data_IF_270936460159
#
_entry.id   IF_270936460159
#
_cell.length_a   1.000
_cell.length_b   1.000
_cell.length_c   1.000
_cell.angle_alpha   90.00
_cell.angle_beta   90.00
_cell.angle_gamma   90.00
#
_symmetry.space_group_name_H-M   'P 1'
#
loop_
_entity.id
_entity.type
_entity.pdbx_description
1 polymer ?
#
# COMPACT_ATOMS: atom_id res chain seq x y z
N UNK A 1 -8.10 -7.48 -6.15
CA UNK A 1 -8.79 -7.55 -4.86
C UNK A 1 -8.66 -7.02 -4.03
N UNK A 2 -9.28 -6.68 -3.10
CA UNK A 2 -8.40 -5.26 -1.86
C UNK A 2 -9.24 -6.16 -0.30
N UNK A 3 -8.38 -6.14 0.04
CA UNK A 3 -8.78 -6.93 1.63
C UNK A 3 -8.23 -5.66 2.51
N UNK A 4 -9.88 -5.55 3.28
CA UNK A 4 -9.84 -4.24 4.29
C UNK A 4 -9.76 -5.30 6.03
N UNK A 5 -8.67 -5.06 6.71
CA UNK A 5 -8.40 -5.37 8.38
C UNK A 5 -8.76 -4.07 9.49
N UNK A 6 -8.54 -4.36 10.37
CA UNK A 6 -8.50 -3.18 10.97
C UNK A 6 -6.35 -3.12 11.15
N UNK A 7 -6.11 -1.90 11.86
CA UNK A 7 -4.67 -1.85 11.56
C UNK A 7 -4.12 -2.47 12.82
N UNK A 8 -4.54 -2.79 14.00
CA UNK A 8 -4.16 -3.43 14.79
C UNK A 8 -4.14 -5.03 14.60
N UNK A 9 -4.70 -5.86 13.99
CA UNK A 9 -4.78 -7.06 13.39
C UNK A 9 -3.82 -7.03 11.86
N UNK A 10 -3.43 -6.05 10.92
CA UNK A 10 -2.80 -5.74 9.43
C UNK A 10 -1.58 -6.61 9.81
N UNK A 11 -0.72 -6.85 10.47
CA UNK A 11 0.74 -7.61 10.60
C UNK A 11 0.60 -9.07 10.69
N UNK A 12 -0.67 -9.52 11.65
CA UNK A 12 -0.89 -11.00 11.84
C UNK A 12 -1.72 -11.57 10.96
N UNK A 13 -2.60 -10.78 10.11
CA UNK A 13 -3.78 -11.01 9.17
C UNK A 13 -2.54 -11.38 7.54
N UNK A 14 -1.50 -10.45 7.42
CA UNK A 14 -0.48 -10.38 6.83
C UNK A 14 0.32 -11.64 6.68
N UNK A 15 0.93 -11.93 7.57
CA UNK A 15 1.52 -13.48 8.01
C UNK A 15 1.16 -14.32 7.85
N UNK A 16 -0.45 -14.53 8.77
CA UNK A 16 -1.49 -15.86 7.90
C UNK A 16 -1.68 -15.79 7.04
N UNK A 17 -1.70 -15.12 5.96
CA UNK A 17 -2.52 -15.02 4.53
C UNK A 17 -1.65 -14.87 3.31
N UNK A 18 -0.23 -14.24 3.38
CA UNK A 18 0.18 -13.92 2.60
C UNK A 18 0.64 -15.38 1.60
N UNK A 19 0.49 -15.61 0.37
CA UNK A 19 0.56 -16.39 -0.76
C UNK A 19 -0.36 -17.30 -0.90
N UNK A 20 -1.71 -17.33 -0.39
CA UNK A 20 -2.79 -17.80 -0.15
C UNK A 20 -4.09 -16.87 -0.42
N UNK A 21 -4.70 -16.05 0.68
CA UNK A 21 -5.80 -15.19 0.69
C UNK A 21 -5.03 -14.23 -0.06
N UNK A 22 -4.00 -13.70 0.38
CA UNK A 22 -3.61 -12.25 0.36
C UNK A 22 -2.03 -12.91 -1.10
N UNK A 23 -2.89 -12.66 -2.06
CA UNK A 23 -2.62 -12.93 -3.43
C UNK A 23 -2.68 -12.00 -4.85
N UNK A 24 -2.15 -11.35 -5.36
CA UNK A 24 -0.37 -12.26 -5.79
C UNK A 24 0.40 -11.45 -4.33
N UNK A 25 1.73 -11.76 -4.38
CA UNK A 25 2.22 -13.22 -4.80
C UNK A 25 1.63 -14.78 -4.41
N UNK A 26 1.63 -15.65 -5.03
CA UNK A 26 1.45 -16.86 -4.55
C UNK A 26 2.66 -17.75 -3.93
N UNK A 27 2.28 -18.39 -3.52
CA UNK A 27 3.08 -19.40 -2.66
C UNK A 27 4.20 -19.70 -2.92
N UNK A 28 4.43 -19.96 -4.32
CA UNK A 28 5.62 -20.67 -5.23
C UNK A 28 6.33 -19.44 -5.95
N UNK A 29 6.00 -17.84 -5.72
CA UNK A 29 6.41 -16.49 -5.86
C UNK A 29 6.80 -15.74 -4.95
N UNK A 30 6.54 -16.26 -3.81
CA UNK A 30 6.44 -15.30 -2.58
C UNK A 30 7.76 -15.03 -2.06
N UNK A 31 8.86 -15.99 -2.68
CA UNK A 31 10.32 -15.83 -2.41
C UNK A 31 10.91 -14.87 -3.04
N UNK A 32 9.91 -14.24 -3.94
CA UNK A 32 10.77 -13.73 -5.04
C UNK A 32 10.26 -11.81 -4.61
N UNK A 33 9.70 -11.71 -3.49
CA UNK A 33 8.81 -10.89 -3.16
C UNK A 33 9.71 -10.04 -1.87
N UNK A 34 10.44 -9.26 -2.00
CA UNK A 34 11.42 -7.84 -1.33
C UNK A 34 10.68 -7.52 -0.33
N UNK A 35 11.63 -8.12 1.01
CA UNK A 35 10.93 -7.30 2.01
C UNK A 35 10.25 -6.18 2.23
N UNK A 36 9.22 -5.97 2.85
CA UNK A 36 8.12 -4.56 2.94
C UNK A 36 8.62 -3.58 3.56
N UNK A 37 8.74 -2.01 3.11
CA UNK A 37 9.23 -0.95 4.05
C UNK A 37 8.10 -0.14 3.98
N UNK A 38 7.80 0.27 5.52
CA UNK A 38 6.91 1.08 5.93
C UNK A 38 7.46 3.04 5.27
N UNK A 39 6.33 3.50 4.42
CA UNK A 39 6.55 4.92 4.34
C UNK A 39 5.24 5.78 4.98
N UNK A 40 5.85 6.55 5.63
CA UNK A 40 4.97 7.30 6.04
C UNK A 40 4.92 8.82 5.56
N UNK A 41 4.03 9.52 5.09
CA UNK A 41 3.52 10.42 4.28
C UNK A 41 2.52 11.47 4.95
N UNK A 42 2.48 12.64 4.90
CA UNK A 42 1.28 13.32 5.68
C UNK A 42 0.77 14.05 3.77
N UNK A 43 -0.35 13.84 3.68
CA UNK A 43 -1.66 14.38 2.77
C UNK A 43 -1.80 15.91 2.88
N UNK A 44 -1.36 16.20 1.70
CA UNK A 44 -1.89 17.97 1.62
C UNK A 44 -3.16 18.29 2.03
N UNK A 45 -3.74 19.24 2.41
CA UNK A 45 -5.15 19.79 2.49
C UNK A 45 -5.74 20.06 1.49
N UNK A 46 -5.85 19.25 0.52
CA UNK A 46 -6.67 19.33 -1.22
C UNK A 46 -6.61 17.51 -2.13
N UNK A 47 -7.62 17.80 -2.58
CA UNK A 47 -7.84 16.49 -3.11
C UNK A 47 -6.53 15.94 -4.19
N UNK A 48 -6.15 14.85 -3.32
CA UNK A 48 -4.39 14.04 -3.46
C UNK A 48 -4.49 12.52 -3.91
N UNK A 49 -3.75 12.51 -5.02
CA UNK A 49 -4.39 11.01 -5.55
C UNK A 49 -2.71 10.55 -4.90
N UNK A 50 -2.40 9.41 -4.08
CA UNK A 50 -1.67 8.75 -3.69
C UNK A 50 -1.33 7.34 -4.82
N UNK A 51 0.19 7.48 -5.31
CA UNK A 51 0.50 6.85 -6.83
C UNK A 51 0.99 5.90 -6.21
N UNK A 52 0.69 4.52 -6.41
CA UNK A 52 1.58 3.25 -6.32
C UNK A 52 2.02 2.86 -7.70
N UNK A 53 3.28 2.77 -7.95
CA UNK A 53 3.66 2.68 -9.23
C UNK A 53 3.33 0.98 -9.40
N UNK A 54 2.77 0.50 -10.77
CA UNK A 54 2.48 -0.71 -11.38
C UNK A 54 1.11 -0.80 -10.72
N UNK A 55 0.51 -0.51 -9.63
CA UNK A 55 -0.94 -0.82 -9.17
C UNK A 55 -1.94 0.21 -9.41
N UNK A 56 -1.69 1.32 -9.51
CA UNK A 56 -2.59 2.23 -9.46
C UNK A 56 -3.14 3.53 -8.50
N UNK A 57 -3.62 4.11 -8.17
CA UNK A 57 -3.45 5.27 -6.75
C UNK A 57 -4.62 5.32 -6.01
N UNK A 58 -4.46 6.02 -5.27
CA UNK A 58 -6.08 5.91 -4.10
C UNK A 58 -5.81 7.56 -3.73
N UNK A 59 -7.20 7.98 -4.42
CA UNK A 59 -7.80 9.79 -3.90
C UNK A 59 -7.88 9.83 -2.31
N UNK A 60 -7.34 10.87 -2.23
CA UNK A 60 -8.10 11.29 -0.50
C UNK A 60 -8.83 12.65 -1.05
N UNK A 61 -10.06 12.38 -0.86
CA UNK A 61 -10.51 13.54 -1.26
C UNK A 61 -10.46 15.23 -0.52
N UNK A 62 -10.44 14.67 0.69
CA UNK A 62 -9.85 15.74 1.68
C UNK A 62 -8.66 15.18 2.86
N UNK A 63 -7.34 16.04 2.73
CA UNK A 63 -6.31 15.80 3.42
C UNK A 63 -6.11 16.18 4.84
N UNK A 64 -4.93 16.45 4.61
CA UNK A 64 -4.26 16.59 6.07
C UNK A 64 -4.06 15.51 6.91
N UNK A 65 -4.25 14.28 6.36
CA UNK A 65 -3.76 12.94 7.40
C UNK A 65 -2.76 12.62 6.73
N UNK A 66 -2.09 11.77 8.10
CA UNK A 66 -1.23 11.06 7.69
C UNK A 66 -1.32 9.54 7.38
N UNK A 67 -1.17 9.24 6.16
CA UNK A 67 -1.10 7.57 6.26
C UNK A 67 0.68 7.02 6.22
N UNK A 68 -0.25 5.45 6.19
CA UNK A 68 1.53 4.83 6.36
C UNK A 68 0.96 3.83 5.39
N UNK A 69 2.00 3.63 4.14
CA UNK A 69 1.99 2.37 2.86
C UNK A 69 2.96 1.14 3.02
N UNK A 70 3.00 -0.07 3.11
CA UNK A 70 4.16 -0.55 3.14
C UNK A 70 4.57 -1.35 1.67
N UNK A 71 5.50 -1.13 1.05
CA UNK A 71 6.00 -1.33 -0.39
C UNK A 71 7.06 -2.27 -0.49
N UNK A 72 7.39 -3.21 -1.74
CA UNK A 72 8.53 -3.48 -1.43
C UNK A 72 9.77 -3.24 -1.95
N UNK A 73 10.75 -3.09 -1.25
CA UNK A 73 12.24 -2.61 -0.62
C UNK A 73 12.63 -2.58 -2.08
N UNK A 74 13.24 -1.08 -2.54
CA UNK A 74 13.83 -0.83 -3.68
C UNK A 74 13.33 -1.14 -5.46
N UNK A 75 11.84 -1.67 -4.86
CA UNK A 75 11.09 -1.68 -6.31
C UNK A 75 10.05 -0.87 -6.35
N UNK A 76 9.67 0.30 -5.43
CA UNK A 76 8.21 0.97 -5.30
C UNK A 76 8.80 1.80 -5.18
N UNK A 77 8.28 3.44 -5.33
CA UNK A 77 8.18 4.54 -4.28
C UNK A 77 6.80 4.97 -4.69
N UNK A 78 6.79 5.60 -3.28
CA UNK A 78 5.19 6.06 -3.67
C UNK A 78 5.28 7.64 -4.05
N UNK A 79 4.62 8.33 -4.48
CA UNK A 79 4.39 10.11 -4.85
C UNK A 79 3.27 10.54 -4.87
N UNK A 80 2.92 11.62 -4.32
CA UNK A 80 2.12 11.95 -4.35
C UNK A 80 1.19 13.19 -5.65
N UNK A 81 0.41 13.53 -6.22
CA UNK A 81 0.27 14.16 -7.33
C UNK A 81 -1.76 14.72 -6.96
N UNK A 82 -1.67 15.95 -7.97
CA UNK A 82 -3.38 16.43 -7.61
C UNK A 82 -3.95 15.05 -8.19
N UNK A 83 -5.21 14.91 -7.67
CA UNK A 83 -6.07 14.43 -8.13
C UNK A 83 -6.52 14.69 -9.48
N UNK A 84 -6.88 13.42 -10.71
CA UNK A 84 -6.91 13.64 -11.77
C UNK A 84 -8.45 13.58 -12.19
N UNK A 85 -9.44 13.18 -11.21
CA UNK A 85 -10.81 13.51 -10.95
C UNK A 85 -11.13 14.31 -9.80
#
# INVERSE_FOLDING_TARGET
MIHRTKLDQADEFYQKHVGELLQPPTQETLEQLPSLVKQTIKIPREKTDIVVPGLGWITVPDGGVTISIHVPKGGVNISLRPALI
#
